data_IF_902344635693
#
_entry.id   IF_902344635693
#
_cell.length_a   1.000
_cell.length_b   1.000
_cell.length_c   1.000
_cell.angle_alpha   90.00
_cell.angle_beta   90.00
_cell.angle_gamma   90.00
#
_symmetry.space_group_name_H-M   'P 1'
#
loop_
_entity.id
_entity.type
_entity.pdbx_description
1 polymer ?
#
# COMPACT_ATOMS: atom_id res chain seq x y z
N UNK A 1 2.87 -3.70 1.60
CA UNK A 1 3.40 -3.77 0.09
C UNK A 1 2.50 -4.15 -0.25
N UNK A 2 1.06 -4.54 -0.17
CA UNK A 2 0.46 -4.71 -1.21
C UNK A 2 -0.44 -3.64 -2.35
N UNK A 3 -0.47 -2.54 -1.69
CA UNK A 3 -1.16 -1.57 -2.33
C UNK A 3 -0.47 -0.87 -3.69
N UNK A 4 0.65 -1.61 -3.96
CA UNK A 4 0.95 -0.94 -5.08
C UNK A 4 0.83 -1.79 -6.27
N UNK A 5 0.09 -2.71 -6.35
CA UNK A 5 -0.65 -3.03 -7.16
C UNK A 5 -1.76 -2.90 -8.47
N UNK A 6 -2.25 -1.84 -7.71
CA UNK A 6 -3.26 -0.95 -8.39
C UNK A 6 -3.05 -0.12 -9.34
N UNK A 7 -1.77 0.63 -8.66
CA UNK A 7 -1.59 1.62 -9.50
C UNK A 7 -0.81 1.20 -11.01
N UNK A 8 0.00 0.10 -10.49
CA UNK A 8 0.90 -0.57 -11.58
C UNK A 8 -0.56 -1.17 -12.59
N UNK A 9 -1.42 -1.35 -12.44
CA UNK A 9 -2.40 -2.09 -13.24
C UNK A 9 -2.97 -0.74 -13.65
N UNK A 10 -3.31 -0.05 -13.63
CA UNK A 10 -3.75 1.47 -13.86
C UNK A 10 -2.94 2.04 -14.61
N UNK A 11 -1.73 1.88 -14.51
CA UNK A 11 -0.64 2.35 -15.65
C UNK A 11 -0.67 1.74 -16.49
N UNK A 12 -0.87 0.69 -16.78
CA UNK A 12 -1.16 -0.75 -17.85
C UNK A 12 -1.82 -0.30 -18.76
N UNK A 13 -3.26 -0.11 -17.79
CA UNK A 13 -4.50 -0.30 -18.43
C UNK A 13 -4.71 1.08 -19.36
N UNK A 14 -4.08 2.42 -18.92
CA UNK A 14 -3.66 3.43 -19.83
C UNK A 14 -3.00 3.46 -20.91
N UNK A 15 -1.73 2.75 -20.62
CA UNK A 15 -0.86 2.09 -21.37
C UNK A 15 -1.58 1.28 -22.97
N UNK A 16 -2.65 0.36 -22.41
CA UNK A 16 -3.20 -0.32 -23.62
C UNK A 16 -4.02 0.63 -24.33
N UNK A 17 -4.74 1.03 -23.34
CA UNK A 17 -5.81 2.09 -24.44
C UNK A 17 -5.03 2.93 -25.39
N UNK A 18 -4.11 3.94 -24.79
CA UNK A 18 -3.36 4.64 -26.17
C UNK A 18 -2.13 4.09 -26.88
N UNK A 19 -1.98 2.67 -26.50
CA UNK A 19 -1.08 2.41 -27.92
C UNK A 19 -2.26 1.58 -28.61
N UNK A 20 -3.38 0.98 -28.21
CA UNK A 20 -4.48 0.37 -28.91
C UNK A 20 -4.91 1.76 -30.26
N UNK A 21 -5.46 2.61 -29.67
CA UNK A 21 -5.68 3.84 -30.17
C UNK A 21 -4.81 4.23 -31.28
N UNK A 22 -3.69 3.94 -31.07
CA UNK A 22 -2.54 4.75 -31.68
C UNK A 22 -2.49 3.37 -32.88
N UNK A 23 -2.78 2.37 -32.83
CA UNK A 23 -2.43 1.01 -33.46
C UNK A 23 -3.52 1.30 -34.48
N UNK A 24 -4.55 1.36 -34.06
CA UNK A 24 -5.89 2.14 -34.64
C UNK A 24 -5.48 2.91 -35.90
N UNK A 25 -4.91 3.61 -35.42
CA UNK A 25 -4.58 4.68 -36.04
C UNK A 25 -3.86 5.20 -37.42
N UNK A 26 -3.11 4.02 -36.44
CA UNK A 26 -1.74 3.69 -37.64
C UNK A 26 -2.19 2.49 -39.30
N UNK A 27 -2.96 1.50 -38.53
CA UNK A 27 -4.13 0.44 -38.82
C UNK A 27 -4.32 1.32 -40.15
N UNK A 28 -5.18 2.40 -39.73
CA UNK A 28 -6.79 2.91 -40.55
C UNK A 28 -5.21 3.79 -41.78
N UNK A 29 -4.37 4.28 -41.05
CA UNK A 29 -3.57 4.98 -42.10
C UNK A 29 -2.93 4.29 -43.24
N UNK A 30 -2.84 3.04 -42.94
CA UNK A 30 -1.57 1.82 -43.83
C UNK A 30 -3.20 1.70 -44.38
N UNK A 31 -4.27 1.13 -44.44
CA UNK A 31 -5.45 0.63 -44.99
C UNK A 31 -5.56 2.07 -46.12
N UNK A 32 -5.80 2.72 -45.75
CA UNK A 32 -6.03 4.35 -46.99
C UNK A 32 -4.98 4.08 -47.63
N UNK A 33 -3.23 4.17 -47.12
CA UNK A 33 -2.19 4.12 -48.71
C UNK A 33 -2.43 2.64 -49.43
N UNK A 34 -3.17 1.72 -48.85
CA UNK A 34 -3.31 0.33 -50.11
C UNK A 34 -3.93 1.07 -51.31
N UNK A 35 -3.51 0.70 -51.98
CA UNK A 35 -4.32 0.33 -53.77
C UNK A 35 -5.53 -0.39 -53.45
N UNK A 36 -6.89 0.07 -54.23
CA UNK A 36 -8.07 -0.58 -54.02
C UNK A 36 -8.02 -1.46 -54.01
N UNK A 37 -7.47 -2.20 -55.26
CA UNK A 37 -7.54 -4.00 -55.69
C UNK A 37 -6.51 -4.39 -54.06
N UNK A 38 -5.74 -4.23 -53.73
CA UNK A 38 -5.14 -4.60 -52.12
C UNK A 38 -5.58 -4.50 -51.02
N UNK A 39 -6.85 -3.02 -50.58
CA UNK A 39 -7.12 -3.06 -49.39
C UNK A 39 -8.62 -4.61 -49.40
N UNK A 40 -8.74 -5.21 -50.35
CA UNK A 40 -9.72 -6.81 -50.12
C UNK A 40 -8.58 -7.78 -49.71
N UNK A 41 -7.51 -7.82 -50.05
CA UNK A 41 -6.65 -9.01 -49.70
C UNK A 41 -5.61 -9.27 -48.54
N UNK A 42 -5.80 -7.80 -47.86
CA UNK A 42 -4.48 -7.86 -46.91
C UNK A 42 -4.67 -7.99 -45.31
N UNK A 43 -5.74 -8.22 -45.41
CA UNK A 43 -6.11 -8.29 -43.38
C UNK A 43 -6.22 -9.72 -43.11
N UNK A 44 -7.11 -10.59 -44.15
CA UNK A 44 -7.29 -11.60 -44.12
C UNK A 44 -6.09 -12.59 -45.20
N UNK A 45 -5.02 -13.01 -44.49
CA UNK A 45 -4.31 -14.06 -45.80
C UNK A 45 -5.28 -15.43 -45.95
N UNK A 46 -5.47 -15.48 -46.65
CA UNK A 46 -5.86 -16.71 -47.57
C UNK A 46 -7.28 -17.20 -47.49
N UNK A 47 -8.02 -17.39 -48.40
CA UNK A 47 -8.86 -18.74 -48.85
C UNK A 47 -9.57 -19.13 -47.26
N UNK A 48 -10.23 -18.51 -46.63
CA UNK A 48 -11.62 -19.31 -45.25
C UNK A 48 -11.83 -20.49 -46.26
N UNK A 49 -11.67 -21.48 -45.97
CA UNK A 49 -12.77 -22.94 -45.88
C UNK A 49 -14.57 -22.08 -46.08
N UNK A 50 -15.06 -22.59 -47.19
CA UNK A 50 -16.60 -21.85 -47.36
C UNK A 50 -17.08 -22.53 -46.54
N UNK A 51 -16.86 -23.48 -45.07
CA UNK A 51 -17.30 -24.31 -44.45
C UNK A 51 -17.87 -22.77 -43.07
N UNK A 52 -16.76 -22.17 -43.14
CA UNK A 52 -16.39 -20.98 -42.26
C UNK A 52 -17.46 -20.24 -42.01
N UNK A 53 -18.33 -19.73 -41.90
CA UNK A 53 -18.90 -18.06 -41.30
C UNK A 53 -18.12 -17.47 -40.86
N UNK A 54 -17.05 -16.99 -41.40
CA UNK A 54 -16.20 -16.23 -40.94
C UNK A 54 -17.04 -14.65 -41.59
N UNK A 55 -17.01 -13.52 -40.89
CA UNK A 55 -17.91 -12.72 -40.82
C UNK A 55 -16.84 -11.75 -42.12
N UNK A 56 -17.36 -11.21 -43.85
CA UNK A 56 -17.14 -10.94 -44.37
C UNK A 56 -16.17 -9.70 -44.42
N UNK A 57 -15.36 -9.60 -45.37
CA UNK A 57 -14.32 -8.13 -44.60
C UNK A 57 -15.11 -7.39 -44.54
N UNK A 58 -16.18 -6.52 -45.17
CA UNK A 58 -16.93 -5.40 -45.17
C UNK A 58 -17.11 -5.40 -44.16
N UNK A 59 -17.95 -6.86 -43.26
CA UNK A 59 -18.41 -6.74 -41.63
C UNK A 59 -17.05 -6.72 -40.67
N UNK A 60 -15.64 -6.76 -40.83
CA UNK A 60 -14.39 -7.15 -40.03
C UNK A 60 -14.41 -5.27 -40.23
N UNK A 61 -14.28 -5.01 -41.41
CA UNK A 61 -14.02 -3.63 -41.42
C UNK A 61 -14.42 -2.67 -40.96
N UNK A 62 -16.30 -2.75 -40.88
CA UNK A 62 -16.93 -1.87 -40.30
C UNK A 62 -16.84 -2.22 -38.97
N UNK A 63 -16.89 -3.28 -38.32
CA UNK A 63 -16.77 -3.43 -36.73
C UNK A 63 -15.48 -2.74 -36.57
N UNK A 64 -14.04 -3.37 -37.07
CA UNK A 64 -12.84 -2.28 -36.80
C UNK A 64 -13.14 -0.53 -36.35
N UNK A 65 -13.84 -0.09 -37.80
CA UNK A 65 -14.05 1.21 -37.56
C UNK A 65 -15.37 1.57 -36.51
N UNK A 66 -16.47 0.83 -36.10
CA UNK A 66 -17.67 1.08 -35.45
C UNK A 66 -17.50 0.61 -34.04
N UNK A 67 -17.25 -0.55 -33.72
CA UNK A 67 -17.29 -1.78 -32.88
C UNK A 67 -15.94 -1.61 -31.78
N UNK A 68 -14.85 -1.61 -32.52
CA UNK A 68 -13.47 -2.06 -32.09
C UNK A 68 -13.30 -0.90 -31.03
N UNK A 69 -13.68 0.14 -31.20
CA UNK A 69 -13.01 1.42 -30.30
C UNK A 69 -14.32 1.47 -28.74
N UNK A 70 -15.76 1.16 -28.53
CA UNK A 70 -16.33 0.64 -27.78
C UNK A 70 -15.98 -0.75 -26.92
N UNK A 71 -15.60 -1.47 -27.78
CA UNK A 71 -15.35 -2.88 -26.99
C UNK A 71 -14.18 -2.68 -26.14
N UNK A 72 -12.92 -1.90 -26.99
CA UNK A 72 -11.90 -1.76 -25.90
C UNK A 72 -12.32 -0.96 -24.82
N UNK A 73 -13.07 0.61 -25.18
CA UNK A 73 -13.08 1.08 -23.66
C UNK A 73 -13.92 0.20 -22.82
N UNK A 74 -14.95 -0.62 -22.99
CA UNK A 74 -15.59 -1.43 -22.32
C UNK A 74 -15.04 -2.17 -21.45
N UNK A 75 -14.20 -3.27 -22.20
CA UNK A 75 -13.15 -3.83 -21.64
C UNK A 75 -11.99 -3.30 -20.53
N UNK A 76 -11.59 -2.61 -20.82
CA UNK A 76 -10.91 -1.46 -20.01
C UNK A 76 -11.38 -1.32 -18.77
N UNK A 77 -12.96 -0.19 -18.83
CA UNK A 77 -13.48 -0.18 -17.94
C UNK A 77 -13.65 -1.06 -17.31
N UNK A 78 -14.18 -2.15 -17.29
CA UNK A 78 -14.52 -3.47 -16.77
C UNK A 78 -13.61 -3.98 -15.95
N UNK A 79 -12.38 -4.09 -16.73
CA UNK A 79 -10.85 -4.29 -16.07
C UNK A 79 -10.67 -3.40 -14.83
N UNK A 80 -10.55 -2.12 -15.15
CA UNK A 80 -10.70 -0.85 -13.88
C UNK A 80 -10.97 -0.95 -12.64
N UNK A 81 -12.48 -1.33 -13.16
CA UNK A 81 -13.47 -1.07 -12.06
C UNK A 81 -13.46 -2.83 -10.81
N UNK A 82 -13.16 -3.99 -11.58
CA UNK A 82 -12.34 -4.72 -10.92
C UNK A 82 -10.34 -4.65 -10.23
N UNK A 83 -10.40 -3.68 -11.03
CA UNK A 83 -9.04 -3.85 -10.10
C UNK A 83 -9.30 -2.75 -8.80
N UNK A 84 -10.26 -1.88 -8.77
CA UNK A 84 -10.57 -1.08 -7.85
C UNK A 84 -10.86 -2.28 -6.72
N UNK A 85 -11.59 -3.28 -6.98
CA UNK A 85 -12.32 -4.12 -6.09
C UNK A 85 -11.47 -4.90 -4.95
N UNK A 86 -10.33 -5.20 -6.34
CA UNK A 86 -9.27 -6.07 -5.56
C UNK A 86 -8.12 -4.76 -4.59
N UNK A 87 -8.28 -3.52 -5.09
CA UNK A 87 -7.99 -2.29 -4.15
C UNK A 87 -8.31 -2.47 -3.15
N UNK A 88 -10.00 -2.57 -2.67
CA UNK A 88 -10.33 -2.65 -1.24
C UNK A 88 -10.10 -3.73 -0.52
N UNK A 89 -10.06 -5.10 -0.89
CA UNK A 89 -9.28 -5.71 -0.19
C UNK A 89 -7.83 -5.98 0.24
N UNK A 90 -6.77 -5.87 -1.13
CA UNK A 90 -5.47 -5.80 -0.91
C UNK A 90 -5.47 -4.39 0.48
N UNK A 91 -6.15 -3.57 0.69
CA UNK A 91 -5.72 -2.32 1.58
C UNK A 91 -6.41 -3.12 2.64
N UNK A 92 -7.88 -3.13 3.05
CA UNK A 92 -7.88 -3.94 4.10
C UNK A 92 -7.15 -5.33 4.22
N UNK A 93 -6.61 -6.49 3.85
CA UNK A 93 -5.27 -7.47 4.05
C UNK A 93 -4.37 -6.51 4.43
N UNK A 94 -3.89 -5.34 4.01
CA UNK A 94 -2.18 -4.49 4.59
C UNK A 94 -3.03 -4.21 5.91
N UNK A 95 -3.77 -3.47 5.90
CA UNK A 95 -4.34 -2.99 8.16
C UNK A 95 -4.06 -4.79 8.63
N UNK A 96 -4.94 -5.74 8.26
CA UNK A 96 -4.96 -6.86 8.87
C UNK A 96 -3.92 -7.64 9.08
N UNK A 97 -2.87 -7.33 8.41
CA UNK A 97 -1.41 -8.04 8.74
C UNK A 97 -0.78 -6.92 9.61
N UNK A 98 -0.92 -5.73 9.34
CA UNK A 98 -0.25 -4.97 10.57
C UNK A 98 -0.94 -4.70 12.12
N UNK A 99 -2.56 -5.00 11.40
CA UNK A 99 -3.02 -5.11 13.09
C UNK A 99 -3.91 -6.28 13.34
N UNK A 100 -3.58 -7.44 13.88
CA UNK A 100 -4.38 -8.57 13.65
C UNK A 100 -5.24 -8.14 15.02
N UNK A 101 -5.41 -7.21 15.87
CA UNK A 101 -6.54 -6.84 16.86
C UNK A 101 -7.90 -6.39 16.30
N UNK A 102 -8.18 -5.63 15.09
CA UNK A 102 -8.94 -5.67 13.77
C UNK A 102 -9.68 -6.53 13.92
N UNK A 103 -9.46 -8.20 14.14
CA UNK A 103 -10.08 -9.49 13.75
C UNK A 103 -10.94 -9.65 15.35
N UNK A 104 -10.10 -8.99 16.79
CA UNK A 104 -10.64 -9.55 17.97
C UNK A 104 -12.06 -9.39 18.08
N UNK A 105 -12.64 -10.37 18.55
CA UNK A 105 -14.28 -10.53 18.79
C UNK A 105 -14.74 -11.40 17.69
N UNK A 106 -14.13 -11.38 16.50
CA UNK A 106 -14.88 -12.51 15.69
C UNK A 106 -14.85 -13.90 15.77
N UNK A 107 -15.93 -14.81 15.65
CA UNK A 107 -15.85 -16.06 15.62
C UNK A 107 -15.90 -16.50 14.47
N UNK A 108 -15.11 -17.33 14.27
CA UNK A 108 -14.49 -17.90 12.91
C UNK A 108 -14.53 -19.24 12.98
N UNK A 109 -15.66 -20.05 12.35
CA UNK A 109 -15.63 -21.45 12.30
C UNK A 109 -14.85 -22.46 11.08
N UNK A 110 -13.64 -23.38 11.92
CA UNK A 110 -12.85 -23.67 10.93
C UNK A 110 -13.33 -25.46 11.21
N UNK A 111 -13.05 -26.09 10.36
CA UNK A 111 -12.95 -27.38 10.27
C UNK A 111 -11.72 -28.30 10.98
N UNK A 112 -12.14 -29.03 11.74
CA UNK A 112 -11.08 -29.88 12.39
C UNK A 112 -10.24 -30.34 11.21
N UNK A 113 -10.46 -30.77 9.90
CA UNK A 113 -9.39 -31.10 8.67
C UNK A 113 -8.23 -29.95 8.50
N UNK A 114 -9.10 -28.72 8.40
CA UNK A 114 -8.49 -27.57 7.70
C UNK A 114 -7.48 -27.07 8.74
N UNK A 115 -7.38 -27.33 10.29
CA UNK A 115 -6.64 -27.11 11.69
C UNK A 115 -5.64 -27.92 11.31
N UNK A 116 -5.82 -29.11 11.37
CA UNK A 116 -4.38 -30.12 10.64
C UNK A 116 -3.62 -30.46 9.65
N UNK A 117 -3.87 -29.22 8.62
CA UNK A 117 -3.25 -28.44 7.18
C UNK A 117 -2.30 -27.92 7.34
N UNK A 118 -2.62 -26.71 8.78
CA UNK A 118 -1.56 -25.65 9.10
C UNK A 118 -0.37 -26.23 9.68
N UNK A 119 0.61 -25.72 9.14
CA UNK A 119 2.29 -26.03 10.18
C UNK A 119 2.28 -25.10 11.35
N UNK A 120 1.68 -23.37 10.61
CA UNK A 120 2.48 -22.84 11.40
C UNK A 120 0.53 -21.91 12.46
N UNK A 121 0.64 -20.71 13.15
CA UNK A 121 -0.30 -20.00 13.53
C UNK A 121 -0.32 -18.96 12.56
N UNK A 122 0.65 -18.61 11.96
CA UNK A 122 0.80 -17.62 11.01
C UNK A 122 0.06 -17.81 9.29
N UNK A 123 0.40 -19.24 9.13
CA UNK A 123 -0.60 -19.67 8.03
C UNK A 123 -2.53 -20.19 7.98
N UNK A 124 -2.67 -19.90 9.70
CA UNK A 124 -3.99 -19.70 10.25
C UNK A 124 -4.63 -18.32 9.81
N UNK A 125 -3.21 -17.56 10.65
CA UNK A 125 -3.59 -15.96 10.73
C UNK A 125 -3.86 -15.45 9.03
N UNK A 126 -3.40 -15.80 8.53
CA UNK A 126 -2.94 -16.03 6.63
C UNK A 126 -4.17 -16.38 6.14
N UNK A 127 -4.81 -17.56 6.27
CA UNK A 127 -5.94 -17.86 5.92
C UNK A 127 -7.62 -16.92 6.47
N UNK A 128 -7.48 -16.46 7.51
CA UNK A 128 -8.57 -16.03 8.40
C UNK A 128 -8.88 -14.47 7.66
N UNK A 129 -7.73 -13.74 7.80
CA UNK A 129 -7.32 -12.58 7.17
C UNK A 129 -7.90 -12.69 5.21
N UNK A 130 -7.44 -13.43 4.83
CA UNK A 130 -7.97 -13.71 3.30
C UNK A 130 -9.60 -13.80 3.50
N UNK A 131 -9.57 -14.91 4.29
CA UNK A 131 -11.49 -14.92 4.38
C UNK A 131 -12.01 -13.64 4.47
N UNK A 132 -11.99 -12.95 5.41
CA UNK A 132 -12.32 -11.72 5.80
C UNK A 132 -12.24 -10.59 4.75
N UNK A 133 -10.99 -10.30 4.22
CA UNK A 133 -11.07 -9.13 3.41
C UNK A 133 -11.97 -10.13 2.05
N UNK A 134 -11.83 -10.93 1.87
CA UNK A 134 -12.31 -11.46 0.22
C UNK A 134 -14.23 -11.71 0.63
N UNK A 135 -14.56 -11.61 1.61
CA UNK A 135 -16.05 -10.73 1.94
C UNK A 135 -16.15 -9.36 1.37
N UNK A 136 -15.16 -8.70 0.85
CA UNK A 136 -15.68 -7.35 0.54
C UNK A 136 -15.53 -7.07 -1.25
N UNK A 137 -15.18 -8.31 -2.00
CA UNK A 137 -15.51 -8.26 -3.15
C UNK A 137 -17.53 -8.17 -3.62
N UNK A 138 -17.38 -8.02 -4.40
CA UNK A 138 -18.95 -7.76 -5.02
C UNK A 138 -19.98 -7.31 -4.03
N UNK A 139 -19.63 -6.70 -3.30
CA UNK A 139 -20.62 -5.79 -1.99
C UNK A 139 -20.72 -4.30 -2.82
N UNK A 140 -22.02 -3.85 -2.52
CA UNK A 140 -22.24 -2.87 -2.60
C UNK A 140 -21.37 -1.32 -1.60
N UNK A 141 -21.01 -0.15 -3.00
CA UNK A 141 -19.74 0.44 -2.35
C UNK A 141 -20.28 1.12 -0.70
N UNK A 142 -21.45 1.60 -0.42
CA UNK A 142 -21.77 1.45 0.80
C UNK A 142 -21.47 0.68 2.17
N UNK A 143 -21.69 -0.37 1.57
CA UNK A 143 -21.08 -1.31 2.21
C UNK A 143 -19.81 -1.64 3.37
N UNK A 144 -19.42 -1.63 1.63
CA UNK A 144 -17.78 -1.22 1.74
C UNK A 144 -17.07 0.09 2.65
N UNK A 145 -17.90 1.08 2.48
CA UNK A 145 -17.85 2.46 3.08
C UNK A 145 -18.04 2.07 4.80
N UNK A 146 -19.09 1.48 4.94
CA UNK A 146 -19.58 1.33 6.51
C UNK A 146 -18.51 0.22 6.70
N UNK A 147 -17.92 -0.60 6.31
CA UNK A 147 -16.93 -1.88 6.75
C UNK A 147 -15.79 -1.30 6.81
N UNK A 148 -15.16 -0.47 6.47
CA UNK A 148 -13.83 0.26 6.53
C UNK A 148 -14.30 1.52 7.64
N UNK A 149 -14.95 2.51 7.79
CA UNK A 149 -15.51 3.13 8.87
C UNK A 149 -15.60 1.90 10.58
N UNK A 150 -16.10 1.48 10.41
CA UNK A 150 -16.74 0.72 11.60
C UNK A 150 -15.37 -0.40 12.24
N UNK A 151 -14.89 -1.18 10.72
CA UNK A 151 -13.23 -2.22 11.23
C UNK A 151 -12.22 -1.40 11.63
N UNK A 152 -11.89 -0.04 10.74
CA UNK A 152 -10.80 0.78 10.34
C UNK A 152 -10.56 2.27 10.86
N UNK A 153 -11.56 2.49 11.02
CA UNK A 153 -11.87 4.27 11.24
C UNK A 153 -11.71 5.03 10.20
N UNK A 154 -11.52 4.07 8.82
CA UNK A 154 -11.32 5.35 7.67
C UNK A 154 -12.81 5.40 7.05
N UNK A 155 -12.64 6.72 6.92
CA UNK A 155 -14.38 7.31 6.52
C UNK A 155 -13.78 7.72 4.99
N UNK A 156 -14.14 6.80 4.76
CA UNK A 156 -13.70 6.98 2.57
C UNK A 156 -15.06 7.83 1.99
N UNK A 157 -16.30 7.92 2.88
CA UNK A 157 -17.16 9.00 2.70
C UNK A 157 -16.48 10.32 2.78
N UNK A 158 -15.36 10.82 3.38
CA UNK A 158 -14.53 12.26 2.81
C UNK A 158 -14.15 12.10 1.34
N UNK A 159 -13.93 11.33 0.71
CA UNK A 159 -13.07 11.45 -0.95
C UNK A 159 -14.61 12.09 -1.32
N UNK A 160 -13.82 13.11 -2.24
CA UNK A 160 -14.94 13.34 -3.45
C UNK A 160 -15.16 12.25 -4.08
N UNK A 161 -16.06 12.85 -4.88
CA UNK A 161 -16.93 11.47 -6.12
C UNK A 161 -17.17 10.40 -5.68
N UNK A 162 -17.53 9.91 -4.18
CA UNK A 162 -17.75 8.88 -4.06
C UNK A 162 -19.37 8.33 -4.94
N UNK A 163 -19.96 9.11 -5.28
CA UNK A 163 -21.17 9.12 -6.03
C UNK A 163 -20.77 8.50 -7.41
N UNK A 164 -19.39 9.17 -8.20
CA UNK A 164 -18.92 8.27 -9.23
C UNK A 164 -18.36 7.03 -9.37
N UNK A 165 -17.88 6.66 -8.31
CA UNK A 165 -17.27 5.63 -8.09
C UNK A 165 -18.56 4.87 -7.57
N UNK A 166 -19.75 5.14 -7.30
CA UNK A 166 -20.75 3.81 -6.95
C UNK A 166 -21.42 3.81 -8.55
N UNK A 167 -21.13 4.59 -8.99
CA UNK A 167 -22.10 4.61 -10.84
C UNK A 167 -20.98 3.74 -11.09
N UNK A 168 -19.97 3.75 -11.16
CA UNK A 168 -18.83 2.54 -11.98
C UNK A 168 -19.26 1.80 -11.69
N UNK A 169 -19.19 1.23 -10.35
CA UNK A 169 -19.55 0.01 -9.95
C UNK A 169 -20.73 -0.68 -10.79
N UNK A 170 -21.85 0.01 -10.10
CA UNK A 170 -23.18 0.07 -11.35
C UNK A 170 -23.09 -0.27 -12.09
N UNK A 171 -22.64 0.44 -13.38
CA UNK A 171 -21.94 0.43 -14.74
C UNK A 171 -21.87 -0.40 -15.40
N UNK A 172 -20.24 -1.39 -14.17
CA UNK A 172 -19.47 -2.61 -14.76
C UNK A 172 -20.21 -3.64 -14.51
N UNK A 173 -21.69 -3.81 -13.44
CA UNK A 173 -22.45 -4.92 -13.53
C UNK A 173 -23.86 -4.87 -14.42
N UNK A 174 -23.93 -3.54 -15.17
CA UNK A 174 -24.82 -4.00 -16.34
C UNK A 174 -24.03 -4.05 -17.49
N UNK A 175 -23.11 -3.42 -17.74
CA UNK A 175 -22.20 -4.24 -18.92
C UNK A 175 -22.03 -5.38 -18.90
N UNK A 176 -21.54 -6.65 -17.55
CA UNK A 176 -21.09 -7.77 -17.53
C UNK A 176 -22.46 -8.38 -16.92
N UNK A 177 -23.60 -8.37 -16.51
CA UNK A 177 -24.39 -9.21 -16.01
C UNK A 177 -25.80 -8.34 -17.06
N UNK A 178 -26.00 -7.34 -17.55
CA UNK A 178 -26.85 -7.01 -18.44
C UNK A 178 -27.06 -6.87 -20.21
N UNK A 179 -25.76 -7.01 -19.91
CA UNK A 179 -25.16 -7.14 -21.63
C UNK A 179 -25.30 -5.18 -22.34
N UNK A 180 -24.98 -4.34 -20.74
CA UNK A 180 -25.13 -2.67 -21.02
C UNK A 180 -26.81 -2.47 -20.93
N UNK A 181 -27.72 -2.98 -20.98
CA UNK A 181 -28.70 -2.87 -20.64
C UNK A 181 -29.04 -2.28 -19.20
N UNK A 182 -29.42 -0.95 -19.42
CA UNK A 182 -30.50 -0.13 -18.56
C UNK A 182 -31.78 -0.53 -17.55
N UNK A 183 -31.95 -0.68 -16.68
CA UNK A 183 -33.17 -0.62 -15.55
C UNK A 183 -33.66 0.78 -15.51
N UNK A 184 -34.89 1.10 -14.94
CA UNK A 184 -35.62 2.17 -14.73
C UNK A 184 -34.92 2.79 -13.30
N UNK A 185 -34.21 2.00 -12.72
CA UNK A 185 -33.27 2.35 -11.05
C UNK A 185 -32.31 3.32 -11.64
N UNK A 186 -31.40 2.69 -12.13
CA UNK A 186 -30.32 2.93 -12.58
C UNK A 186 -30.62 4.41 -13.52
N UNK A 187 -31.32 4.38 -14.31
CA UNK A 187 -32.11 5.75 -15.36
C UNK A 187 -32.48 6.27 -14.16
N UNK A 188 -33.20 6.83 -13.12
CA UNK A 188 -33.65 7.67 -12.43
C UNK A 188 -32.85 7.41 -11.51
N UNK A 189 -31.75 7.13 -10.88
CA UNK A 189 -30.43 7.37 -9.97
C UNK A 189 -29.66 8.18 -10.45
N UNK A 190 -28.84 7.54 -11.50
CA UNK A 190 -27.68 8.80 -12.79
C UNK A 190 -28.43 9.88 -13.41
N UNK A 191 -29.81 10.15 -13.47
CA UNK A 191 -30.00 10.81 -14.16
C UNK A 191 -29.49 10.28 -16.12
N UNK A 192 -29.58 9.02 -16.47
CA UNK A 192 -28.91 8.85 -17.27
C UNK A 192 -30.35 8.31 -18.44
N UNK A 193 -30.57 8.25 -19.43
CA UNK A 193 -32.13 8.40 -20.21
C UNK A 193 -32.18 7.20 -21.00
N UNK A 194 -30.50 6.62 -21.61
CA UNK A 194 -30.08 5.97 -22.50
C UNK A 194 -30.65 4.28 -21.85
N UNK A 195 -31.34 3.58 -23.18
CA UNK A 195 -31.87 2.10 -22.60
C UNK A 195 -30.13 1.09 -22.71
N UNK A 196 -29.49 1.60 -23.30
CA UNK A 196 -28.11 1.21 -23.33
C UNK A 196 -27.03 1.78 -22.86
N UNK A 197 -26.06 1.31 -21.75
CA UNK A 197 -24.75 1.91 -20.63
C UNK A 197 -23.63 1.94 -22.37
N UNK A 198 -22.95 3.35 -22.79
CA UNK A 198 -21.40 2.98 -23.13
C UNK A 198 -20.38 2.97 -22.48
N UNK A 199 -19.61 3.01 -22.67
CA UNK A 199 -18.18 3.80 -22.28
C UNK A 199 -17.63 4.83 -23.52
N UNK A 200 -17.78 6.05 -23.30
CA UNK A 200 -16.97 7.07 -24.01
C UNK A 200 -15.64 7.23 -23.55
N UNK A 201 -14.80 7.38 -24.39
CA UNK A 201 -13.53 8.21 -24.24
C UNK A 201 -13.74 9.00 -22.69
N UNK A 202 -14.18 10.21 -23.50
CA UNK A 202 -14.43 11.41 -22.09
C UNK A 202 -14.30 10.57 -20.53
N UNK A 203 -15.38 9.44 -20.43
CA UNK A 203 -15.80 8.98 -19.57
C UNK A 203 -14.82 7.98 -18.38
N UNK A 204 -14.13 7.08 -19.60
CA UNK A 204 -13.24 6.48 -19.43
C UNK A 204 -12.16 7.46 -18.73
N UNK A 205 -11.81 8.75 -19.69
CA UNK A 205 -10.01 9.17 -18.94
C UNK A 205 -10.62 9.69 -17.56
N UNK A 206 -12.01 10.02 -17.26
CA UNK A 206 -12.63 10.62 -16.29
C UNK A 206 -12.27 10.07 -15.31
N UNK A 207 -12.56 8.55 -15.53
CA UNK A 207 -12.13 7.04 -14.17
C UNK A 207 -10.93 6.98 -13.90
N UNK A 208 -10.05 6.93 -15.16
CA UNK A 208 -8.75 6.86 -14.95
C UNK A 208 -7.90 8.19 -13.62
N UNK A 209 -8.49 9.06 -14.07
CA UNK A 209 -8.05 10.05 -12.64
C UNK A 209 -8.71 10.58 -12.02
N UNK A 210 -9.81 9.56 -11.64
CA UNK A 210 -10.60 9.70 -10.49
C UNK A 210 -9.94 8.47 -9.46
N UNK A 211 -9.98 7.68 -10.60
CA UNK A 211 -9.11 6.37 -9.14
C UNK A 211 -8.01 6.82 -8.79
N UNK A 212 -6.73 6.98 -9.72
CA UNK A 212 -5.72 7.46 -9.29
C UNK A 212 -5.65 8.51 -8.38
N UNK A 213 -6.96 9.46 -8.08
CA UNK A 213 -7.36 10.03 -6.93
C UNK A 213 -7.71 9.32 -5.64
N UNK A 214 -8.45 8.76 -5.86
CA UNK A 214 -9.17 7.77 -5.03
C UNK A 214 -8.02 7.12 -4.66
N UNK A 215 -6.88 6.00 -5.52
CA UNK A 215 -6.19 5.32 -4.89
C UNK A 215 -5.56 5.56 -3.67
N UNK A 216 -4.99 7.23 -3.58
CA UNK A 216 -3.94 8.36 -3.23
C UNK A 216 -4.44 8.16 -2.02
N UNK A 217 -6.00 8.90 -2.05
CA UNK A 217 -6.82 8.75 -0.63
C UNK A 217 -6.62 7.80 0.48
N UNK A 218 -7.06 6.73 -0.90
CA UNK A 218 -7.55 4.93 0.40
C UNK A 218 -5.91 4.65 0.69
N UNK A 219 -4.61 5.00 0.18
CA UNK A 219 -3.52 4.68 0.25
C UNK A 219 -2.74 5.73 1.68
N UNK A 220 -3.50 6.93 1.38
CA UNK A 220 -2.88 7.92 2.74
C UNK A 220 -3.49 7.17 4.19
N UNK A 221 -4.97 6.96 4.02
CA UNK A 221 -6.05 6.91 4.97
C UNK A 221 -5.45 5.19 5.54
N UNK A 222 -5.47 4.40 4.92
CA UNK A 222 -4.55 2.94 5.03
C UNK A 222 -3.07 2.80 5.64
N UNK A 223 -1.94 4.29 5.47
CA UNK A 223 -0.78 4.17 5.94
C UNK A 223 -1.19 5.00 7.36
N UNK A 224 -1.72 5.91 7.43
CA UNK A 224 -2.36 6.26 8.47
C UNK A 224 -2.69 5.58 9.41
N UNK A 225 -3.39 4.75 9.24
CA UNK A 225 -4.20 3.59 10.14
C UNK A 225 -3.10 2.75 10.71
N UNK A 226 -2.57 2.00 9.61
CA UNK A 226 -1.51 0.57 9.91
C UNK A 226 -0.13 1.36 10.94
N UNK A 227 -0.14 2.88 10.43
CA UNK A 227 0.90 4.20 10.91
C UNK A 227 0.46 4.29 12.93
N UNK A 228 -0.84 4.81 12.83
CA UNK A 228 -1.60 5.00 14.31
C UNK A 228 -1.41 3.90 14.92
N UNK A 229 -1.51 2.38 15.00
CA UNK A 229 -1.80 1.03 15.39
C UNK A 229 0.32 1.18 15.64
N UNK A 230 0.98 1.40 15.23
CA UNK A 230 2.41 1.79 15.16
C UNK A 230 2.65 3.17 15.91
N UNK A 231 1.98 3.98 16.39
CA UNK A 231 1.93 5.43 16.62
C UNK A 231 0.87 5.36 18.35
N UNK A 232 0.50 4.44 18.80
CA UNK A 232 0.53 3.96 20.13
C UNK A 232 1.56 3.62 20.78
N UNK A 233 2.79 3.01 19.32
CA UNK A 233 4.08 3.41 19.87
C UNK A 233 4.68 4.61 19.42
N UNK A 234 3.88 5.73 19.55
CA UNK A 234 4.63 7.17 19.50
C UNK A 234 5.02 7.03 20.37
N UNK A 235 5.12 6.77 21.45
CA UNK A 235 6.05 7.11 22.56
C UNK A 235 7.32 6.12 22.56
N UNK A 236 7.33 5.02 21.29
CA UNK A 236 8.99 4.86 21.49
C UNK A 236 9.51 5.01 19.87
N UNK A 237 10.04 6.37 19.56
CA UNK A 237 11.31 6.34 18.34
C UNK A 237 11.90 5.16 19.27
N UNK A 238 11.87 3.80 18.30
CA UNK A 238 12.25 2.54 18.64
C UNK A 238 14.03 3.09 19.19
N UNK A 239 14.65 2.87 20.73
CA UNK A 239 16.03 2.72 20.62
C UNK A 239 16.95 2.03 19.87
N UNK A 240 17.89 2.34 18.47
CA UNK A 240 18.50 1.33 17.87
C UNK A 240 20.08 1.69 18.35
N UNK A 241 20.59 0.52 18.38
CA UNK A 241 21.88 0.56 18.53
C UNK A 241 22.35 -1.07 17.71
N UNK A 242 23.67 -0.65 17.23
CA UNK A 242 24.40 -2.06 16.89
C UNK A 242 25.15 -2.13 17.77
N UNK A 243 25.49 -4.03 18.25
CA UNK A 243 26.81 -4.32 18.56
C UNK A 243 27.32 -5.50 17.50
N UNK A 244 28.51 -5.23 18.02
CA UNK A 244 29.68 -5.79 17.43
C UNK A 244 30.41 -6.77 18.24
N UNK A 245 30.16 -8.17 18.25
CA UNK A 245 30.84 -9.03 19.26
C UNK A 245 31.82 -9.60 19.14
N UNK A 246 32.65 -10.07 19.30
CA UNK A 246 33.84 -11.17 19.14
C UNK A 246 34.17 -12.19 20.18
N UNK A 247 34.67 -13.40 19.98
CA UNK A 247 35.15 -14.74 20.70
C UNK A 247 33.88 -14.98 21.83
N UNK A 248 33.07 -15.58 21.38
CA UNK A 248 31.67 -15.96 21.93
C UNK A 248 32.10 -17.42 22.36
N UNK A 249 31.71 -17.61 23.75
CA UNK A 249 31.71 -19.10 24.44
C UNK A 249 30.50 -20.04 23.97
N UNK A 250 30.83 -21.02 24.07
CA UNK A 250 29.49 -22.37 23.64
C UNK A 250 28.34 -21.64 24.47
N UNK A 251 28.89 -21.32 26.13
CA UNK A 251 27.54 -20.88 26.71
C UNK A 251 26.88 -20.02 26.75
N UNK A 252 28.04 -18.68 26.49
CA UNK A 252 27.33 -17.54 25.47
C UNK A 252 26.01 -17.10 24.38
N UNK A 253 26.11 -18.69 23.75
CA UNK A 253 25.72 -18.49 22.10
C UNK A 253 23.90 -18.58 22.56
N UNK A 254 23.42 -18.78 23.62
CA UNK A 254 22.18 -19.11 24.17
C UNK A 254 21.45 -17.60 24.22
N UNK A 255 22.43 -16.53 24.53
CA UNK A 255 22.38 -15.01 24.48
C UNK A 255 21.86 -14.65 23.53
N UNK A 256 22.39 -15.04 21.83
CA UNK A 256 22.10 -14.52 20.85
C UNK A 256 20.75 -15.44 19.90
N UNK A 257 20.17 -16.18 20.53
CA UNK A 257 19.38 -17.23 20.05
C UNK A 257 17.99 -16.23 20.10
N UNK A 258 17.11 -15.99 18.82
CA UNK A 258 15.71 -15.36 18.57
C UNK A 258 14.66 -15.86 19.82
N UNK A 259 15.15 -16.81 20.24
CA UNK A 259 13.91 -17.03 21.52
C UNK A 259 14.84 -16.83 23.02
N UNK A 260 15.58 -15.98 23.24
CA UNK A 260 16.24 -15.57 24.65
C UNK A 260 15.48 -14.70 24.76
N UNK A 261 14.68 -14.92 26.37
CA UNK A 261 13.89 -14.24 26.93
C UNK A 261 14.69 -13.09 27.65
N UNK A 262 14.17 -11.70 27.69
CA UNK A 262 14.22 -10.75 28.73
C UNK A 262 12.93 -10.27 29.16
N UNK A 263 13.57 -10.32 30.68
CA UNK A 263 12.26 -9.45 31.44
C UNK A 263 12.93 -8.12 31.82
N UNK A 264 11.67 -7.27 31.59
CA UNK A 264 11.89 -5.80 32.42
C UNK A 264 10.43 -5.35 33.37
N UNK A 265 10.95 -5.28 34.52
CA UNK A 265 9.22 -5.07 35.65
C UNK A 265 8.31 -6.10 35.28
N UNK A 266 8.64 -7.70 35.11
CA UNK A 266 7.49 -8.64 35.15
C UNK A 266 6.98 -8.87 33.87
N UNK A 267 7.29 -8.02 32.64
CA UNK A 267 6.96 -8.37 31.13
C UNK A 267 8.09 -8.66 30.97
N UNK A 268 7.72 -9.92 30.01
CA UNK A 268 8.79 -10.55 28.90
C UNK A 268 8.63 -10.57 27.79
N UNK A 269 9.83 -10.58 27.30
CA UNK A 269 9.96 -10.10 26.00
C UNK A 269 10.81 -11.48 24.68
N UNK A 270 10.75 -11.68 23.52
CA UNK A 270 11.99 -12.41 23.30
C UNK A 270 12.97 -11.05 22.73
N UNK A 271 14.37 -12.32 22.56
CA UNK A 271 15.31 -11.22 21.42
C UNK A 271 14.88 -10.90 20.26
N UNK A 272 14.18 -11.72 19.42
CA UNK A 272 13.29 -11.58 17.92
C UNK A 272 12.34 -9.92 18.03
N UNK A 273 11.48 -9.86 19.31
CA UNK A 273 10.95 -8.68 19.37
C UNK A 273 11.43 -7.43 19.09
N UNK A 274 12.97 -7.60 19.63
CA UNK A 274 13.52 -6.48 19.65
C UNK A 274 15.27 -6.98 18.37
N UNK A 275 15.24 -7.57 17.89
CA UNK A 275 16.26 -7.94 16.80
C UNK A 275 15.57 -7.50 15.12
N UNK A 276 16.13 -6.16 14.85
CA UNK A 276 16.32 -6.06 13.80
C UNK A 276 17.09 -6.94 12.32
N UNK A 277 18.18 -7.03 13.06
CA UNK A 277 19.04 -8.16 11.79
C UNK A 277 20.45 -8.66 12.69
N UNK A 278 20.84 -9.86 12.12
CA UNK A 278 21.87 -10.57 13.01
C UNK A 278 22.71 -10.83 11.44
N UNK A 279 23.91 -10.87 11.87
CA UNK A 279 25.23 -11.62 11.08
C UNK A 279 26.04 -12.17 11.54
N UNK A 280 26.56 -13.43 11.15
CA UNK A 280 27.42 -13.90 12.17
C UNK A 280 28.71 -14.63 11.11
N UNK A 281 29.73 -14.22 11.57
CA UNK A 281 31.07 -14.80 10.20
C UNK A 281 31.98 -15.42 10.95
N UNK A 282 30.95 -16.09 12.24
CA UNK A 282 32.22 -17.06 12.86
C UNK A 282 33.10 -16.70 14.35
N UNK A 283 33.69 -15.82 13.77
CA UNK A 283 34.58 -14.84 14.56
C UNK A 283 34.03 -13.86 15.14
N UNK A 284 33.14 -13.03 14.69
CA UNK A 284 32.13 -12.27 15.16
C UNK A 284 30.70 -12.02 14.55
N UNK A 285 30.37 -11.52 15.31
CA UNK A 285 28.54 -11.53 15.41
C UNK A 285 28.55 -10.16 15.48
N UNK A 286 27.71 -9.30 14.19
CA UNK A 286 27.04 -7.77 14.12
C UNK A 286 25.50 -8.08 14.38
N UNK A 287 24.75 -7.29 15.27
CA UNK A 287 23.44 -7.06 15.33
C UNK A 287 23.44 -5.86 15.55
N UNK A 288 21.71 -5.50 14.98
CA UNK A 288 21.23 -4.49 14.85
C UNK A 288 20.18 -5.01 16.11
N UNK A 289 19.58 -4.25 17.11
CA UNK A 289 18.63 -4.17 18.10
C UNK A 289 17.87 -2.60 17.82
N UNK A 290 16.63 -3.14 17.82
CA UNK A 290 15.75 -2.12 17.69
C UNK A 290 14.66 -2.39 18.80
N UNK A 291 13.82 -1.23 19.36
CA UNK A 291 13.31 -1.86 20.23
C UNK A 291 12.77 -0.66 21.37
N UNK A 292 12.21 -0.82 22.03
CA UNK A 292 11.75 -0.43 23.18
C UNK A 292 13.21 0.39 24.42
N UNK A 293 13.44 1.04 24.75
CA UNK A 293 14.97 1.68 25.16
C UNK A 293 15.13 0.63 26.51
N UNK A 294 13.97 0.46 27.42
CA UNK A 294 13.95 -0.62 28.04
C UNK A 294 14.54 -1.88 28.19
N UNK A 295 13.91 -2.87 27.66
CA UNK A 295 14.38 -3.67 26.54
C UNK A 295 15.31 -3.90 25.92
N UNK A 296 15.63 -3.24 24.84
CA UNK A 296 16.78 -3.22 24.53
C UNK A 296 18.60 -2.67 25.40
N UNK A 297 17.87 -1.68 26.37
CA UNK A 297 19.17 -1.54 27.53
C UNK A 297 19.30 -2.61 28.22
N UNK A 298 17.95 -3.09 28.79
CA UNK A 298 18.05 -4.42 29.91
C UNK A 298 18.92 -5.57 29.10
N UNK A 299 18.70 -5.99 27.67
CA UNK A 299 19.64 -7.03 26.53
C UNK A 299 21.20 -6.54 26.28
N UNK A 300 21.45 -5.50 26.60
CA UNK A 300 22.93 -4.64 26.67
C UNK A 300 23.23 -4.61 28.32
N UNK A 301 22.55 -4.76 29.14
CA UNK A 301 23.71 -5.48 30.80
C UNK A 301 23.75 -6.78 30.48
N UNK A 302 22.76 -7.05 30.07
CA UNK A 302 23.06 -8.97 29.60
C UNK A 302 24.13 -9.38 28.97
N UNK A 303 24.36 -8.64 28.05
CA UNK A 303 25.94 -8.90 27.11
C UNK A 303 27.06 -8.24 28.00
N UNK A 304 26.58 -7.17 28.97
CA UNK A 304 28.19 -6.69 29.82
C UNK A 304 28.33 -7.61 30.66
N UNK A 305 27.27 -7.98 31.22
CA UNK A 305 27.58 -8.93 32.21
C UNK A 305 28.19 -10.36 31.71
N UNK A 306 27.94 -10.91 30.33
CA UNK A 306 28.52 -12.18 30.34
C UNK A 306 29.95 -11.62 29.40
N UNK A 307 30.11 -10.37 28.77
CA UNK A 307 31.96 -10.12 29.18
C UNK A 307 32.35 -9.82 30.06
N UNK A 308 32.08 -9.03 31.53
CA UNK A 308 32.25 -8.81 32.72
C UNK A 308 32.81 -10.89 32.79
N UNK A 309 32.14 -11.74 32.84
CA UNK A 309 32.33 -13.29 32.92
C UNK A 309 33.25 -13.84 32.25
N UNK A 310 33.80 -12.85 31.49
CA UNK A 310 34.75 -13.68 29.90
C UNK A 310 34.18 -14.31 28.87
N UNK A 311 33.23 -14.46 28.75
CA UNK A 311 31.71 -15.14 27.85
C UNK A 311 31.91 -14.98 26.35
N UNK A 312 31.96 -13.60 26.78
CA UNK A 312 32.08 -12.75 25.20
C UNK A 312 32.87 -11.49 25.30
N UNK A 313 33.08 -10.75 23.91
CA UNK A 313 34.01 -9.69 23.82
C UNK A 313 33.11 -8.96 22.97
N UNK A 314 32.79 -7.72 23.61
CA UNK A 314 31.73 -6.58 23.33
C UNK A 314 33.24 -5.62 22.63
N UNK A 315 33.09 -5.63 21.05
CA UNK A 315 33.42 -4.77 20.32
C UNK A 315 33.30 -3.58 19.97
N UNK A 316 31.67 -3.33 19.66
CA UNK A 316 31.81 -2.16 19.82
C UNK A 316 29.97 -2.07 19.84
N UNK A 317 29.59 -0.68 20.67
CA UNK A 317 28.06 -0.48 20.44
C UNK A 317 28.17 1.25 20.09
N UNK A 318 27.73 1.16 18.63
CA UNK A 318 27.05 2.19 18.34
C UNK A 318 25.84 2.76 17.86
N UNK A 319 24.96 3.44 19.35
CA UNK A 319 23.42 3.80 18.89
C UNK A 319 23.33 4.65 18.07
N UNK A 320 22.86 3.91 17.37
CA UNK A 320 21.89 4.08 15.27
C UNK A 320 21.42 5.26 15.92
N UNK A 321 19.94 5.22 16.13
CA UNK A 321 18.79 6.33 16.76
C UNK A 321 18.94 6.10 18.37
N UNK A 322 18.68 7.40 18.58
CA UNK A 322 18.43 7.55 20.01
C UNK A 322 17.21 8.10 19.43
N UNK A 323 15.93 7.38 20.10
CA UNK A 323 14.27 7.44 20.35
C UNK A 323 14.34 8.77 20.89
N UNK A 324 14.87 10.16 20.80
CA UNK A 324 14.66 11.61 21.10
C UNK A 324 13.48 12.29 20.95
N UNK A 325 12.85 12.15 22.15
CA UNK A 325 11.53 12.82 22.54
C UNK A 325 12.28 14.38 22.52
N UNK A 326 12.00 14.87 21.54
CA UNK A 326 11.68 16.56 22.13
C UNK A 326 10.64 17.15 22.64
N UNK A 327 10.47 17.07 23.93
CA UNK A 327 9.53 17.80 24.31
C UNK A 327 8.90 18.90 23.65
N UNK A 328 8.73 19.28 22.55
CA UNK A 328 8.40 20.30 22.08
C UNK A 328 7.16 19.55 21.97
N UNK A 329 5.80 20.58 21.78
CA UNK A 329 4.62 20.13 20.72
C UNK A 329 4.82 20.43 19.62
N UNK A 330 3.64 20.02 18.72
CA UNK A 330 3.95 19.94 16.90
C UNK A 330 3.71 21.38 16.62
N UNK A 331 3.23 22.45 17.28
CA UNK A 331 3.22 23.64 16.85
C UNK A 331 4.45 24.34 16.67
N UNK A 332 4.96 24.45 18.12
CA UNK A 332 6.55 24.74 18.05
C UNK A 332 7.33 23.99 16.89
N UNK A 333 7.04 22.49 16.71
CA UNK A 333 7.79 22.05 15.71
C UNK A 333 7.77 22.15 14.08
N UNK A 334 6.38 22.89 14.08
CA UNK A 334 6.18 23.52 13.11
C UNK A 334 6.68 24.98 12.85
N UNK A 335 6.99 25.68 13.84
CA UNK A 335 7.69 27.03 14.32
C UNK A 335 9.03 26.82 14.04
N UNK A 336 9.90 25.79 14.20
CA UNK A 336 10.70 25.13 13.47
C UNK A 336 10.82 25.44 12.36
N UNK A 337 10.26 24.86 11.60
CA UNK A 337 10.09 24.30 10.60
C UNK A 337 10.35 25.61 9.15
N UNK A 338 9.35 26.31 9.75
CA UNK A 338 8.83 27.50 9.18
C UNK A 338 10.37 28.32 8.98
N UNK A 339 10.91 28.72 10.57
CA UNK A 339 12.21 28.95 10.80
C UNK A 339 13.32 28.61 10.47
N UNK A 340 13.87 27.32 9.74
CA UNK A 340 14.78 26.58 9.49
C UNK A 340 14.63 27.75 7.69
N UNK A 341 13.66 27.06 7.06
CA UNK A 341 13.58 27.53 5.58
C UNK A 341 14.18 26.74 4.87
N UNK A 342 14.44 26.93 3.55
CA UNK A 342 15.19 26.02 2.40
C UNK A 342 16.35 25.86 2.93
N UNK A 343 16.58 24.47 2.40
CA UNK A 343 17.89 24.17 2.28
C UNK A 343 19.29 24.94 1.49
N UNK A 344 20.25 25.24 1.34
CA UNK A 344 21.48 24.84 2.62
C UNK A 344 21.36 25.70 3.77
N UNK A 345 21.24 25.36 4.97
CA UNK A 345 21.19 26.47 6.07
C UNK A 345 22.50 26.41 6.67
N UNK A 346 22.70 27.85 7.31
CA UNK A 346 24.00 28.24 7.63
C UNK A 346 24.27 27.48 9.36
N UNK A 347 26.10 27.79 9.28
CA UNK A 347 26.64 26.97 10.44
C UNK A 347 25.84 27.42 11.71
N UNK A 348 25.18 27.04 12.76
CA UNK A 348 24.94 27.89 14.13
C UNK A 348 23.12 28.14 14.11
N UNK A 349 22.33 27.79 12.87
CA UNK A 349 21.11 27.91 12.89
C UNK A 349 20.37 27.30 14.22
N UNK A 350 20.65 26.02 14.65
CA UNK A 350 19.94 25.97 15.93
C UNK A 350 20.19 26.30 17.41
N UNK A 351 21.38 27.64 17.05
CA UNK A 351 21.72 28.72 17.98
C UNK A 351 20.70 29.49 18.35
N UNK A 352 20.30 30.47 16.66
CA UNK A 352 19.64 31.20 16.83
C UNK A 352 17.91 30.82 16.63
N UNK A 353 17.56 29.92 16.07
CA UNK A 353 16.28 29.52 16.55
C UNK A 353 15.93 29.28 18.07
N UNK A 354 16.69 28.45 18.72
CA UNK A 354 16.61 28.15 19.91
C UNK A 354 16.39 29.53 20.78
N UNK A 355 17.31 30.64 20.19
CA UNK A 355 16.86 32.03 20.84
C UNK A 355 15.82 32.19 20.69
N UNK A 356 15.29 32.50 19.69
CA UNK A 356 14.27 33.08 18.80
C UNK A 356 12.92 32.57 19.70
N UNK A 357 12.78 31.18 19.51
CA UNK A 357 11.51 30.44 20.32
C UNK A 357 11.60 29.77 21.78
N UNK A 358 12.89 30.38 22.43
CA UNK A 358 12.91 30.01 23.71
C UNK A 358 12.97 28.78 24.01
N UNK A 359 13.26 28.15 23.30
CA UNK A 359 14.21 26.39 23.58
C UNK A 359 15.66 26.53 24.08
N UNK A 360 15.92 25.27 24.37
CA UNK A 360 17.33 24.87 24.26
C UNK A 360 17.62 24.36 22.88
N UNK A 361 19.34 24.28 22.51
CA UNK A 361 19.56 24.30 21.65
C UNK A 361 19.92 22.74 21.21
N UNK A 362 19.77 21.97 22.28
CA UNK A 362 19.23 20.54 22.13
C UNK A 362 18.27 20.19 21.73
N UNK A 363 17.01 20.60 22.36
CA UNK A 363 15.88 20.45 21.86
C UNK A 363 15.46 21.23 20.39
N UNK A 364 15.71 21.75 19.80
CA UNK A 364 16.01 22.28 18.89
C UNK A 364 16.75 21.60 17.32
N UNK A 365 18.04 21.44 17.93
CA UNK A 365 18.86 19.75 17.12
C UNK A 365 17.88 18.59 16.95
N UNK A 366 17.32 18.41 18.08
CA UNK A 366 16.34 17.32 18.16
C UNK A 366 15.05 17.50 17.16
N UNK A 367 14.76 18.35 16.94
CA UNK A 367 13.51 18.89 16.35
C UNK A 367 14.01 19.03 15.11
N UNK A 368 15.37 19.62 14.44
CA UNK A 368 15.41 19.32 13.02
C UNK A 368 15.89 18.24 12.65
N UNK A 369 16.43 17.28 13.73
CA UNK A 369 16.57 15.95 12.90
C UNK A 369 15.38 15.42 12.48
N UNK A 370 14.12 15.61 13.25
CA UNK A 370 12.73 14.74 13.44
C UNK A 370 12.06 15.47 12.18
N UNK A 371 12.31 16.87 11.99
CA UNK A 371 11.53 17.55 11.03
C UNK A 371 12.50 16.90 9.33
N UNK A 372 13.95 16.83 9.95
CA UNK A 372 14.35 15.85 8.57
C UNK A 372 13.69 14.48 8.20
N UNK A 373 13.79 13.98 8.98
CA UNK A 373 13.08 12.39 9.30
C UNK A 373 11.75 12.69 8.56
N UNK A 374 11.39 13.46 8.52
CA UNK A 374 9.69 13.54 8.26
C UNK A 374 9.03 15.14 7.42
N UNK A 375 10.10 15.32 6.74
CA UNK A 375 10.01 16.67 6.03
C UNK A 375 8.55 17.10 5.23
N UNK A 376 7.96 15.72 4.69
CA UNK A 376 7.25 15.84 3.40
C UNK A 376 5.57 16.12 4.39
N UNK A 377 5.70 15.74 5.91
CA UNK A 377 4.56 15.87 6.90
C UNK A 377 4.07 17.45 7.10
N UNK A 378 5.60 18.44 7.51
CA UNK A 378 5.73 19.73 7.24
C UNK A 378 5.64 20.87 6.49
N UNK A 379 5.00 19.74 5.05
CA UNK A 379 4.90 20.77 3.63
C UNK A 379 3.31 20.83 3.70
N UNK A 380 2.69 19.91 4.11
CA UNK A 380 1.29 19.12 4.14
C UNK A 380 0.32 20.58 4.99
N UNK A 381 1.35 21.22 5.94
CA UNK A 381 0.57 22.01 7.24
C UNK A 381 0.54 23.84 7.11
N UNK A 382 1.02 24.29 5.88
CA UNK A 382 0.75 25.47 5.04
C UNK A 382 0.07 25.92 4.05
#
# INVERSE_FOLDING_TARGET
MAVTGFSAELFSLKQLYFISLKGQQLLSEHIKSLPESERENDIFPGKYSPRMNVPHYLDAKSFIRSQYGSYLRETIFVRLVSALEVLFVDSATTIFLSDKSALRGKKVELSSDLLSTYSDLDQLWAKIIKDESRNLNGRKLSDIIDYYDKKFEIKIKKFESTDVIEEMLERRHLLVHALGHTDEMYRMKHGYPQVTIDVDEEYLLKCFDLLENFHEFLRRSVYKRVNKNNSLDESSRYYQVRLRIGKITSEARALFEPTFEIEVKKIRRHLSDILKSKSDSGNELSMVLSGERSFVGKYIELIKKAEFENKLRLMSRDVISRGHRTKLGNETLHEIYKLLGPRPWKTGISDEIAEKIGVSKTQVGYAINLILDYEEYFQDGT
#
